data_IF_878260390412
#
_entry.id   IF_878260390412
#
_cell.length_a   1.000
_cell.length_b   1.000
_cell.length_c   1.000
_cell.angle_alpha   90.00
_cell.angle_beta   90.00
_cell.angle_gamma   90.00
#
_symmetry.space_group_name_H-M   'P 1'
#
loop_
_entity.id
_entity.type
_entity.pdbx_description
1 polymer ?
#
# COMPACT_ATOMS: atom_id res chain seq x y z
N UNK A 1 -18.60 13.03 -10.64
CA UNK A 1 -17.80 12.02 -11.39
C UNK A 1 -17.35 11.24 -10.26
N UNK A 2 -17.33 9.95 -9.94
CA UNK A 2 -16.73 8.94 -8.95
C UNK A 2 -15.16 8.57 -9.81
N UNK A 3 -14.31 9.44 -8.68
CA UNK A 3 -13.04 9.57 -9.33
C UNK A 3 -12.03 8.39 -9.25
N UNK A 4 -12.66 6.86 -9.29
CA UNK A 4 -11.80 6.11 -8.72
C UNK A 4 -12.82 4.83 -9.38
N UNK A 5 -11.86 4.06 -10.01
CA UNK A 5 -12.22 3.25 -10.96
C UNK A 5 -12.16 1.60 -9.99
N UNK A 6 -11.32 0.95 -9.52
CA UNK A 6 -11.22 -0.40 -9.02
C UNK A 6 -9.75 -0.35 -8.02
N UNK A 7 -10.09 -0.56 -6.82
CA UNK A 7 -8.90 -0.99 -5.96
C UNK A 7 -9.19 -2.76 -5.79
N UNK A 8 -7.71 -3.09 -6.14
CA UNK A 8 -7.69 -4.99 -6.04
C UNK A 8 -7.06 -5.02 -4.49
N UNK A 9 -8.02 -5.82 -4.04
CA UNK A 9 -7.43 -6.53 -2.86
C UNK A 9 -7.07 -8.16 -3.12
N UNK A 10 -5.62 -8.69 -2.74
CA UNK A 10 -4.69 -9.78 -2.94
C UNK A 10 -4.66 -9.88 -1.75
N UNK A 11 -5.12 -12.06 -1.73
CA UNK A 11 -5.38 -12.71 -0.91
C UNK A 11 -4.76 -14.44 -1.26
N UNK A 12 -4.28 -14.48 -0.18
CA UNK A 12 -3.79 -16.09 0.07
C UNK A 12 -4.59 -16.70 0.99
N UNK A 13 -6.03 -16.36 1.20
CA UNK A 13 -6.62 -16.33 2.21
C UNK A 13 -6.00 -17.09 3.99
N UNK A 14 -4.95 -16.72 3.99
CA UNK A 14 -4.30 -16.25 5.48
C UNK A 14 -4.96 -15.48 6.19
N UNK A 15 -5.04 -15.36 7.40
CA UNK A 15 -5.70 -14.34 8.20
C UNK A 15 -5.17 -12.40 8.36
N UNK A 16 -3.89 -12.79 7.76
CA UNK A 16 -3.18 -11.38 7.10
C UNK A 16 -3.83 -10.78 6.20
N UNK A 17 -3.98 -11.72 5.56
CA UNK A 17 -4.10 -11.39 3.89
C UNK A 17 -5.99 -10.93 4.10
N UNK A 18 -7.10 -11.91 4.81
CA UNK A 18 -8.22 -11.42 4.91
C UNK A 18 -8.44 -9.91 5.53
N UNK A 19 -7.34 -10.01 6.85
CA UNK A 19 -7.38 -8.67 7.60
C UNK A 19 -7.44 -7.37 5.98
N UNK A 20 -6.28 -7.51 5.38
CA UNK A 20 -6.09 -6.54 4.25
C UNK A 20 -7.44 -6.52 3.30
N UNK A 21 -7.83 -8.01 3.02
CA UNK A 21 -9.61 -7.79 1.92
C UNK A 21 -10.23 -6.75 3.24
N UNK A 22 -10.63 -7.08 4.41
CA UNK A 22 -11.53 -6.40 4.88
C UNK A 22 -10.58 -4.87 5.11
N UNK A 23 -9.72 -4.35 5.21
CA UNK A 23 -9.15 -3.20 5.20
C UNK A 23 -9.41 -2.33 4.19
N UNK A 24 -9.52 -3.19 2.89
CA UNK A 24 -9.77 -2.32 1.58
C UNK A 24 -11.23 -2.44 1.21
N UNK A 25 -11.74 -3.40 1.84
CA UNK A 25 -13.34 -3.07 1.66
C UNK A 25 -14.09 -1.96 2.56
N UNK A 26 -13.56 -1.48 4.10
CA UNK A 26 -14.05 -0.27 4.30
C UNK A 26 -13.49 0.60 3.77
N UNK A 27 -12.39 0.31 3.62
CA UNK A 27 -11.42 1.92 2.34
C UNK A 27 -12.62 2.10 0.85
N UNK A 28 -12.55 1.09 0.47
CA UNK A 28 -13.38 1.50 -0.61
C UNK A 28 -15.03 1.54 -0.55
N UNK A 29 -16.15 1.16 1.08
CA UNK A 29 -16.64 1.81 1.33
C UNK A 29 -16.71 3.59 1.36
N UNK A 30 -15.97 3.89 2.02
CA UNK A 30 -15.08 5.50 2.49
C UNK A 30 -15.26 5.76 1.11
N UNK A 31 -14.32 5.72 -0.02
CA UNK A 31 -13.96 6.08 -1.40
C UNK A 31 -15.12 6.13 -2.29
N UNK A 32 -16.08 5.05 -2.24
CA UNK A 32 -17.47 5.17 -3.17
C UNK A 32 -16.76 4.49 -4.54
N UNK A 33 -16.07 3.29 -4.30
CA UNK A 33 -15.06 2.36 -5.17
C UNK A 33 -15.16 1.03 -5.06
N UNK A 34 -15.25 0.75 -6.47
CA UNK A 34 -15.28 -1.03 -6.49
C UNK A 34 -14.24 -1.83 -6.01
N UNK A 35 -14.29 -2.98 -5.12
CA UNK A 35 -13.29 -3.79 -4.72
C UNK A 35 -13.06 -5.33 -5.60
N UNK A 36 -11.79 -5.00 -5.57
CA UNK A 36 -11.75 -6.23 -6.85
C UNK A 36 -11.17 -7.25 -5.93
N UNK A 37 -11.33 -8.77 -5.28
CA UNK A 37 -11.14 -9.80 -4.86
C UNK A 37 -9.81 -10.05 -5.91
N UNK A 38 -8.32 -10.45 -5.69
CA UNK A 38 -7.67 -11.27 -6.28
C UNK A 38 -6.58 -12.53 -5.70
N UNK A 39 -6.93 -13.52 -6.36
CA UNK A 39 -5.96 -14.39 -6.03
C UNK A 39 -5.55 -15.14 -6.75
N UNK A 40 -4.34 -15.47 -6.79
CA UNK A 40 -3.45 -16.19 -7.59
C UNK A 40 -2.47 -17.28 -7.16
N UNK A 41 -2.36 -18.09 -8.03
CA UNK A 41 -1.91 -19.10 -7.16
C UNK A 41 -0.81 -20.19 -8.34
N UNK A 42 0.32 -20.79 -8.17
CA UNK A 42 1.20 -21.53 -8.74
C UNK A 42 2.02 -22.72 -8.67
N UNK A 43 2.03 -24.10 -8.95
CA UNK A 43 2.27 -25.41 -8.30
C UNK A 43 3.87 -25.02 -8.16
N UNK A 44 4.64 -25.54 -7.03
CA UNK A 44 5.44 -25.64 -6.86
C UNK A 44 6.31 -26.71 -8.05
N UNK A 45 7.33 -25.98 -8.03
CA UNK A 45 8.53 -27.38 -8.95
C UNK A 45 8.15 -28.87 -8.28
N UNK A 46 7.93 -29.04 -6.61
CA UNK A 46 7.88 -30.54 -6.77
C UNK A 46 6.69 -30.99 -6.81
N UNK A 47 5.39 -30.01 -6.82
CA UNK A 47 3.73 -30.62 -7.39
C UNK A 47 4.20 -30.44 -8.42
N UNK A 48 4.67 -29.85 -9.87
CA UNK A 48 4.75 -30.36 -11.25
C UNK A 48 5.36 -31.60 -11.43
N UNK A 49 6.25 -32.16 -10.21
CA UNK A 49 7.14 -33.28 -10.78
C UNK A 49 6.33 -34.42 -10.41
N UNK A 50 5.26 -34.12 -10.34
CA UNK A 50 4.15 -35.56 -8.97
C UNK A 50 2.91 -35.87 -10.30
N UNK A 51 3.16 -34.99 -11.38
CA UNK A 51 2.39 -34.93 -12.55
C UNK A 51 0.47 -35.09 -12.27
N UNK A 52 0.21 -34.09 -11.52
CA UNK A 52 -0.81 -33.73 -11.89
C UNK A 52 -1.97 -33.43 -12.83
N UNK A 53 -3.04 -34.32 -13.00
CA UNK A 53 -3.33 -34.10 -14.60
C UNK A 53 -3.96 -33.05 -14.48
N UNK A 54 -4.38 -32.44 -15.95
CA UNK A 54 -5.08 -31.44 -16.37
C UNK A 54 -6.60 -30.70 -15.26
N UNK A 55 -7.08 -32.38 -15.03
CA UNK A 55 -8.65 -32.16 -14.48
C UNK A 55 -8.18 -32.14 -13.34
N UNK A 56 -7.49 -32.63 -12.19
CA UNK A 56 -6.82 -32.34 -10.99
C UNK A 56 -6.33 -30.63 -10.39
N UNK A 57 -6.06 -29.87 -11.71
CA UNK A 57 -5.58 -28.70 -11.60
C UNK A 57 -6.90 -27.68 -12.33
N UNK A 58 -7.83 -28.27 -13.02
CA UNK A 58 -8.97 -27.19 -12.77
C UNK A 58 -10.02 -27.65 -11.60
N UNK A 59 -9.91 -28.42 -11.48
CA UNK A 59 -10.79 -29.22 -9.83
C UNK A 59 -10.13 -27.59 -8.57
N UNK A 60 -8.88 -27.83 -8.83
CA UNK A 60 -7.88 -27.07 -7.69
C UNK A 60 -8.53 -25.15 -7.80
N UNK A 61 -8.50 -24.96 -9.21
CA UNK A 61 -8.95 -23.74 -9.49
C UNK A 61 -10.33 -23.89 -9.07
N UNK A 62 -11.03 -24.28 -9.72
CA UNK A 62 -12.84 -24.31 -9.65
C UNK A 62 -12.80 -23.85 -7.70
N UNK A 63 -12.23 -25.03 -7.30
CA UNK A 63 -12.76 -24.73 -5.67
C UNK A 63 -11.89 -23.24 -5.37
N UNK A 64 -11.03 -23.30 -5.57
CA UNK A 64 -10.41 -22.04 -4.94
C UNK A 64 -11.17 -20.78 -5.93
N UNK A 65 -11.43 -21.07 -6.70
CA UNK A 65 -12.73 -19.43 -6.80
C UNK A 65 -13.85 -19.55 -6.34
N UNK A 66 -14.66 -20.87 -5.97
CA UNK A 66 -15.43 -20.81 -5.14
C UNK A 66 -15.80 -20.59 -3.79
N UNK A 67 -14.15 -20.69 -3.17
CA UNK A 67 -13.99 -19.91 -1.89
C UNK A 67 -13.16 -18.39 -1.75
N UNK A 68 -12.87 -18.00 -3.16
CA UNK A 68 -13.09 -16.34 -3.24
C UNK A 68 -14.41 -15.73 -3.35
N UNK A 69 -15.23 -16.64 -4.79
CA UNK A 69 -16.54 -15.66 -4.53
C UNK A 69 -17.41 -15.83 -3.44
N UNK A 70 -17.43 -16.60 -2.28
CA UNK A 70 -18.18 -16.78 -1.15
C UNK A 70 -17.48 -15.34 -0.50
N UNK A 71 -15.70 -15.31 -0.44
CA UNK A 71 -15.65 -14.36 0.65
C UNK A 71 -15.64 -13.04 0.12
N UNK A 72 -15.92 -12.55 -1.48
CA UNK A 72 -16.55 -11.43 -1.86
C UNK A 72 -17.67 -11.36 -1.75
N UNK A 73 -18.53 -12.50 -2.09
CA UNK A 73 -20.37 -12.40 -1.43
C UNK A 73 -20.51 -12.06 -0.05
N UNK A 74 -20.21 -12.37 1.12
CA UNK A 74 -19.45 -12.06 2.50
C UNK A 74 -19.15 -10.26 2.09
N UNK A 75 -18.27 -10.03 1.79
CA UNK A 75 -17.54 -8.77 1.95
C UNK A 75 -18.57 -8.06 1.21
N UNK A 76 -19.17 -7.92 0.22
CA UNK A 76 -19.75 -7.08 -0.77
C UNK A 76 -21.25 -6.98 0.04
N UNK A 77 -21.78 -8.07 0.88
CA UNK A 77 -23.06 -7.72 1.98
C UNK A 77 -22.43 -7.03 3.22
N UNK A 78 -21.28 -6.99 3.72
CA UNK A 78 -21.26 -6.62 4.87
C UNK A 78 -20.90 -4.98 4.99
N UNK A 79 -19.83 -4.91 3.14
CA UNK A 79 -19.83 -3.35 3.21
C UNK A 79 -20.80 -2.79 2.57
N UNK A 80 -21.54 -2.98 2.08
CA UNK A 80 -22.93 -2.59 1.56
C UNK A 80 -21.92 -2.24 -0.04
N UNK A 81 -21.10 -2.61 -0.82
CA UNK A 81 -19.77 -2.43 -1.77
C UNK A 81 -20.00 -3.47 -3.14
N UNK A 82 -19.79 -2.45 -4.42
CA UNK A 82 -19.52 -3.93 -4.97
C UNK A 82 -18.34 -4.36 -5.47
N UNK A 83 -18.69 -5.67 -5.14
CA UNK A 83 -17.10 -6.79 -5.11
C UNK A 83 -17.54 -7.66 -6.66
N UNK A 84 -16.21 -7.58 -7.27
CA UNK A 84 -15.46 -8.96 -8.38
C UNK A 84 -14.31 -9.67 -7.73
N UNK A 85 -13.99 -10.91 -8.54
CA UNK A 85 -13.53 -11.94 -7.95
C UNK A 85 -12.82 -12.36 -9.07
N UNK A 86 -11.22 -12.36 -8.81
CA UNK A 86 -10.77 -13.01 -10.14
C UNK A 86 -9.62 -14.10 -8.85
N UNK A 87 -9.77 -15.22 -9.80
CA UNK A 87 -8.88 -16.13 -9.37
C UNK A 87 -8.12 -16.97 -10.82
N UNK A 88 -6.85 -17.00 -10.68
CA UNK A 88 -6.11 -17.43 -11.93
C UNK A 88 -4.66 -18.16 -11.30
N UNK A 89 -4.14 -18.98 -12.03
CA UNK A 89 -3.36 -20.29 -12.25
C UNK A 89 -2.23 -19.60 -12.55
N UNK A 90 -1.51 -18.79 -11.56
CA UNK A 90 -0.31 -18.06 -12.61
C UNK A 90 0.93 -17.50 -11.25
N UNK A 91 1.70 -17.25 -12.06
CA UNK A 91 2.48 -16.10 -10.76
C UNK A 91 1.66 -14.62 -10.60
N UNK A 92 2.02 -14.42 -9.25
CA UNK A 92 0.88 -13.25 -8.53
C UNK A 92 1.52 -11.79 -9.66
N UNK A 93 2.69 -11.89 -9.77
CA UNK A 93 3.86 -10.28 -10.38
C UNK A 93 2.47 -9.99 -11.41
N UNK A 94 2.90 -11.40 -12.79
CA UNK A 94 2.73 -11.09 -14.44
C UNK A 94 0.64 -11.01 -14.14
N UNK A 95 0.25 -11.70 -13.12
CA UNK A 95 -1.43 -11.68 -13.25
C UNK A 95 -1.82 -10.21 -12.94
N UNK A 96 -1.06 -9.64 -11.48
CA UNK A 96 -1.48 -8.46 -10.92
C UNK A 96 -1.36 -7.52 -11.92
N UNK A 97 0.02 -7.74 -12.86
CA UNK A 97 0.09 -6.71 -13.83
C UNK A 97 -0.75 -5.80 -15.10
N UNK A 98 -1.68 -7.45 -15.16
CA UNK A 98 -2.54 -7.31 -16.13
C UNK A 98 -3.95 -7.16 -15.86
N UNK A 99 -4.24 -7.57 -14.79
CA UNK A 99 -5.24 -6.87 -13.85
C UNK A 99 -5.67 -5.58 -13.40
N UNK A 100 -4.54 -5.26 -12.87
CA UNK A 100 -4.70 -3.74 -12.77
C UNK A 100 -4.69 -2.76 -14.08
N UNK A 101 -4.10 -2.96 -15.59
CA UNK A 101 -4.27 -2.72 -17.16
C UNK A 101 -6.10 -2.63 -17.13
N UNK A 102 -6.69 -4.20 -17.23
CA UNK A 102 -7.55 -4.53 -17.36
C UNK A 102 -8.66 -3.64 -16.70
N UNK A 103 -8.38 -3.32 -15.36
CA UNK A 103 -9.75 -3.13 -14.56
C UNK A 103 -9.06 -1.49 -14.13
N UNK A 104 -8.28 -0.70 -14.85
CA UNK A 104 -7.68 0.40 -14.36
C UNK A 104 -8.01 0.53 -12.97
N UNK A 105 -7.32 -0.63 -12.17
CA UNK A 105 -6.93 -0.20 -10.84
C UNK A 105 -6.16 0.70 -10.16
N UNK A 106 -5.90 1.25 -8.97
CA UNK A 106 -5.45 2.57 -8.87
C UNK A 106 -4.45 2.75 -7.44
N UNK A 107 -5.15 1.37 -6.58
CA UNK A 107 -4.23 0.86 -5.54
C UNK A 107 -4.54 -0.65 -5.68
N UNK A 108 -3.51 -1.27 -5.28
CA UNK A 108 -3.04 -2.67 -4.47
C UNK A 108 -2.93 -2.73 -3.25
N UNK A 109 -4.05 -3.79 -2.49
CA UNK A 109 -3.79 -3.84 -0.92
C UNK A 109 -3.41 -5.27 -0.53
N UNK A 110 -2.94 -5.55 0.34
CA UNK A 110 -2.32 -6.58 0.84
C UNK A 110 -1.93 -6.89 2.13
N UNK A 111 -1.92 -8.31 2.25
CA UNK A 111 -1.55 -8.68 3.75
C UNK A 111 -0.47 -8.35 4.08
N UNK A 112 0.60 -7.74 4.98
CA UNK A 112 1.71 -7.69 5.81
C UNK A 112 2.02 -8.60 7.20
N UNK A 113 2.57 -9.72 6.59
CA UNK A 113 2.56 -10.40 7.91
C UNK A 113 3.80 -10.03 8.93
N UNK A 114 3.45 -9.75 10.38
CA UNK A 114 4.46 -9.68 11.36
C UNK A 114 6.02 -10.27 11.12
N UNK A 115 6.95 -10.18 10.92
CA UNK A 115 8.14 -10.79 10.56
C UNK A 115 9.09 -10.36 11.86
N UNK A 116 10.65 -11.39 11.76
CA UNK A 116 11.67 -10.74 12.33
C UNK A 116 12.53 -10.00 11.10
N UNK A 117 13.28 -9.24 11.53
CA UNK A 117 14.20 -8.33 10.53
C UNK A 117 14.73 -9.23 10.16
N UNK A 118 15.21 -10.40 10.23
CA UNK A 118 16.08 -11.73 9.17
C UNK A 118 15.26 -12.09 8.04
N UNK A 119 14.20 -12.89 8.33
CA UNK A 119 12.98 -13.05 7.38
C UNK A 119 12.83 -12.19 6.85
N UNK A 120 12.45 -10.77 7.16
CA UNK A 120 12.73 -9.64 6.08
C UNK A 120 13.63 -9.25 5.40
N UNK A 121 14.66 -9.58 5.39
CA UNK A 121 15.64 -9.76 4.48
C UNK A 121 15.70 -10.52 3.21
N UNK A 122 14.69 -11.21 3.61
CA UNK A 122 14.64 -12.91 2.52
C UNK A 122 13.56 -12.48 1.31
N UNK A 123 13.52 -11.35 1.06
CA UNK A 123 12.11 -11.38 0.26
C UNK A 123 10.85 -11.96 0.88
N UNK A 124 9.49 -11.03 0.62
CA UNK A 124 7.83 -11.37 0.41
C UNK A 124 7.06 -11.28 -0.67
N UNK A 125 6.09 -11.94 -0.76
CA UNK A 125 5.47 -11.21 -2.03
C UNK A 125 4.77 -9.88 -2.00
N UNK A 126 4.47 -9.13 -1.08
CA UNK A 126 3.92 -7.57 -0.65
C UNK A 126 5.27 -6.93 -0.95
N UNK A 127 6.46 -6.84 -0.28
CA UNK A 127 7.83 -6.44 -0.77
C UNK A 127 8.11 -6.06 -2.16
N UNK A 128 7.86 -7.61 -2.75
CA UNK A 128 7.91 -7.96 -4.55
C UNK A 128 7.10 -7.06 -5.14
N UNK A 129 5.99 -7.11 -4.69
CA UNK A 129 4.68 -5.97 -5.60
C UNK A 129 4.94 -4.50 -5.15
N UNK A 130 5.64 -3.80 -3.95
CA UNK A 130 5.81 -2.75 -4.00
C UNK A 130 7.24 -2.77 -4.61
N UNK A 131 7.79 -3.12 -4.96
CA UNK A 131 8.93 -2.72 -5.81
C UNK A 131 8.96 -2.75 -7.37
N UNK A 132 7.74 -3.68 -7.57
CA UNK A 132 7.65 -4.14 -9.30
C UNK A 132 6.22 -3.75 -9.61
N UNK A 133 5.67 -2.82 -8.76
CA UNK A 133 4.54 -2.33 -9.64
C UNK A 133 4.58 -0.82 -9.90
N UNK A 134 3.69 -0.10 -10.76
CA UNK A 134 3.50 1.34 -11.06
C UNK A 134 2.05 2.17 -10.14
N UNK A 135 1.34 1.57 -9.31
CA UNK A 135 0.60 2.40 -8.45
C UNK A 135 0.98 1.98 -7.27
N UNK A 136 0.40 2.89 -6.74
CA UNK A 136 -0.05 2.66 -5.06
C UNK A 136 -0.33 1.23 -4.63
N UNK A 137 0.69 0.54 -3.46
CA UNK A 137 0.21 -0.55 -2.71
C UNK A 137 0.39 -0.49 -1.14
N UNK A 138 -1.11 -0.81 -0.70
CA UNK A 138 -0.99 -0.31 0.83
C UNK A 138 -0.95 -1.95 1.38
N UNK A 139 0.50 -1.53 2.41
CA UNK A 139 0.88 -3.46 2.98
C UNK A 139 0.33 -2.73 4.52
N UNK A 140 -0.92 -3.72 4.74
CA UNK A 140 -2.12 -3.90 6.08
C UNK A 140 -1.23 -5.21 7.04
N UNK A 141 -1.17 -4.76 7.93
CA UNK A 141 -0.43 -5.55 9.38
C UNK A 141 -1.76 -6.55 9.97
N UNK A 142 -1.25 -7.35 10.34
CA UNK A 142 -2.72 -8.31 10.86
C UNK A 142 -3.73 -7.75 11.44
N UNK A 143 -3.13 -7.09 12.44
CA UNK A 143 -3.82 -6.50 13.51
C UNK A 143 -4.48 -4.80 13.21
N UNK A 144 -3.98 -4.45 12.34
CA UNK A 144 -4.52 -2.74 11.53
C UNK A 144 -5.87 -3.05 11.16
N UNK A 145 -6.78 -2.25 11.69
CA UNK A 145 -8.13 -2.17 11.27
C UNK A 145 -8.53 -0.97 10.36
N UNK A 146 -9.27 -0.70 9.60
CA UNK A 146 -9.89 0.37 9.09
C UNK A 146 -11.13 1.24 9.92
N UNK A 147 -10.40 2.13 10.82
CA UNK A 147 -11.44 2.99 11.48
C UNK A 147 -11.36 4.23 10.98
N UNK A 148 -11.79 4.62 10.20
CA UNK A 148 -11.47 5.72 8.90
C UNK A 148 -10.20 5.99 8.78
N UNK A 149 -9.67 6.77 8.28
CA UNK A 149 -8.54 7.74 7.98
C UNK A 149 -8.75 8.94 8.24
N UNK A 150 -7.84 9.36 9.20
CA UNK A 150 -7.59 10.82 9.70
C UNK A 150 -6.11 11.37 9.97
N UNK A 151 -5.33 10.35 9.75
CA UNK A 151 -4.41 11.23 10.57
C UNK A 151 -3.27 10.33 9.69
N UNK A 152 -2.55 10.90 8.23
CA UNK A 152 -1.89 10.54 7.83
C UNK A 152 -0.58 10.62 7.77
N UNK A 153 0.87 10.05 8.22
CA UNK A 153 1.97 10.39 8.22
C UNK A 153 2.43 10.47 7.37
N UNK A 154 3.14 11.68 5.88
CA UNK A 154 3.58 11.51 5.00
C UNK A 154 5.18 11.52 5.21
N UNK A 155 5.98 10.43 4.89
CA UNK A 155 6.99 10.66 5.16
C UNK A 155 8.33 10.35 3.55
N UNK A 156 9.03 11.94 3.79
CA UNK A 156 9.60 11.98 2.11
C UNK A 156 10.44 12.26 2.48
N UNK A 157 11.95 12.32 1.18
CA UNK A 157 13.17 13.00 0.94
C UNK A 157 12.99 14.13 0.18
N UNK A 158 14.10 15.01 0.16
CA UNK A 158 13.99 16.45 -0.25
C UNK A 158 13.47 16.77 -1.67
N UNK A 159 14.21 15.56 -2.36
CA UNK A 159 13.72 15.39 -3.61
C UNK A 159 12.10 15.42 -4.10
N UNK A 160 11.40 15.36 -3.27
CA UNK A 160 10.10 14.22 -3.63
C UNK A 160 9.06 15.38 -3.50
N UNK A 161 9.40 16.71 -3.12
CA UNK A 161 7.99 17.73 -3.14
C UNK A 161 8.25 18.32 -4.69
N UNK A 162 9.25 18.42 -5.56
CA UNK A 162 9.55 18.84 -6.73
C UNK A 162 7.99 17.59 -7.67
N UNK A 163 7.54 16.58 -6.90
CA UNK A 163 6.72 15.64 -7.77
C UNK A 163 5.13 15.97 -7.32
N UNK A 164 4.77 17.03 -7.05
CA UNK A 164 3.55 17.57 -6.47
C UNK A 164 2.43 16.97 -7.07
N UNK A 165 2.74 17.69 -8.52
CA UNK A 165 1.75 16.96 -9.69
C UNK A 165 1.40 15.34 -9.44
N UNK A 166 2.41 14.66 -8.93
CA UNK A 166 2.41 12.83 -8.75
C UNK A 166 1.65 12.52 -7.27
N UNK A 167 1.60 13.72 -6.30
CA UNK A 167 0.79 13.81 -5.22
C UNK A 167 -0.87 13.85 -5.64
N UNK A 168 -1.45 14.27 -6.41
CA UNK A 168 -2.57 14.70 -7.09
C UNK A 168 -3.81 13.25 -6.34
N UNK A 169 -3.52 12.06 -7.05
CA UNK A 169 -4.17 11.06 -6.51
C UNK A 169 -4.17 10.72 -4.97
N UNK A 170 -2.94 10.77 -4.11
CA UNK A 170 -3.00 10.80 -2.65
C UNK A 170 -3.61 11.84 -1.87
N UNK A 171 -3.27 13.17 -3.02
CA UNK A 171 -4.50 14.50 -2.73
C UNK A 171 -5.45 14.29 -2.32
N UNK A 172 -6.34 14.18 -4.02
CA UNK A 172 -7.77 13.56 -3.78
C UNK A 172 -8.67 12.65 -2.70
N UNK A 173 -7.56 11.59 -2.38
CA UNK A 173 -7.64 10.47 -1.46
C UNK A 173 -7.81 11.29 -0.14
N UNK A 174 -6.56 12.01 0.13
CA UNK A 174 -6.66 12.75 1.78
C UNK A 174 -7.98 13.96 2.03
N UNK A 175 -8.06 14.79 0.59
CA UNK A 175 -9.74 15.23 1.13
C UNK A 175 -10.27 14.79 0.65
N UNK A 176 -10.66 13.82 0.46
CA UNK A 176 -11.75 12.62 0.24
C UNK A 176 -12.24 12.57 1.51
N UNK A 177 -11.45 12.06 2.16
CA UNK A 177 -11.12 11.43 3.05
C UNK A 177 -11.15 12.12 4.64
N UNK A 178 -10.72 13.61 4.37
CA UNK A 178 -10.65 15.31 5.36
C UNK A 178 -9.67 14.69 6.25
N UNK A 179 -8.81 14.17 5.71
CA UNK A 179 -7.86 12.97 6.20
C UNK A 179 -6.66 14.97 6.90
N UNK A 180 -5.89 14.79 7.92
CA UNK A 180 -5.12 15.92 8.36
C UNK A 180 -3.91 14.92 7.84
N UNK A 181 -2.82 15.45 7.15
CA UNK A 181 -1.68 15.05 6.59
C UNK A 181 -0.35 16.09 7.35
N UNK A 182 0.40 15.14 7.99
CA UNK A 182 1.83 15.27 8.72
C UNK A 182 2.86 15.35 7.67
N UNK A 183 3.77 15.90 7.14
CA UNK A 183 4.63 15.86 6.03
C UNK A 183 5.77 15.81 7.11
N UNK A 184 6.64 14.42 7.11
CA UNK A 184 7.66 14.33 8.43
C UNK A 184 8.73 14.18 7.28
N UNK A 185 9.86 14.79 7.61
CA UNK A 185 10.94 14.96 6.35
C UNK A 185 12.36 14.95 7.34
N UNK A 186 13.06 14.34 7.40
CA UNK A 186 14.41 13.66 8.31
C UNK A 186 15.66 14.10 7.37
N UNK A 187 16.04 15.57 7.28
CA UNK A 187 17.04 16.03 6.85
C UNK A 187 17.76 17.17 7.18
N UNK A 188 18.64 17.29 7.47
CA UNK A 188 20.03 18.27 7.93
C UNK A 188 19.46 19.94 7.22
N UNK A 189 18.85 19.83 6.36
CA UNK A 189 18.41 20.83 5.07
C UNK A 189 17.06 21.74 5.62
N UNK A 190 16.77 21.88 7.04
CA UNK A 190 15.21 22.29 7.10
C UNK A 190 14.94 23.72 6.34
N UNK A 191 16.21 24.73 5.82
CA UNK A 191 16.23 25.65 5.43
C UNK A 191 15.26 25.72 4.13
N UNK A 192 15.96 24.83 3.19
CA UNK A 192 15.21 24.80 1.84
C UNK A 192 13.75 24.58 1.82
N UNK A 193 13.04 23.88 2.67
CA UNK A 193 12.00 23.15 2.53
C UNK A 193 11.13 23.98 3.07
N UNK A 194 11.10 24.81 4.19
CA UNK A 194 10.38 26.24 4.29
C UNK A 194 10.41 26.96 3.40
N UNK A 195 11.34 27.11 2.15
CA UNK A 195 11.23 28.11 0.75
C UNK A 195 9.98 27.58 -0.24
N UNK A 196 10.45 25.82 0.03
CA UNK A 196 9.54 25.57 -0.95
C UNK A 196 7.93 25.23 -0.64
N UNK A 197 7.88 25.45 0.76
CA UNK A 197 6.22 25.65 1.81
C UNK A 197 5.62 27.12 1.07
N UNK A 198 6.50 28.12 1.01
CA UNK A 198 5.52 29.37 0.84
C UNK A 198 5.28 29.06 -0.58
N UNK A 199 6.00 28.61 -1.58
CA UNK A 199 5.84 28.44 -3.01
C UNK A 199 4.64 27.27 -2.94
N UNK A 200 4.75 26.30 -2.82
CA UNK A 200 3.84 25.92 -2.87
C UNK A 200 2.04 26.18 -1.98
N UNK A 201 2.07 27.06 -1.15
CA UNK A 201 1.03 27.85 -0.58
C UNK A 201 0.63 29.10 -0.98
N UNK A 202 1.38 29.46 -2.11
CA UNK A 202 1.28 30.40 -3.43
C UNK A 202 0.69 30.24 -4.56
N UNK A 203 1.01 28.72 -4.89
CA UNK A 203 0.52 28.31 -6.31
C UNK A 203 -0.70 27.38 -6.39
N UNK A 204 -1.05 26.95 -5.12
CA UNK A 204 -2.66 26.52 -5.05
C UNK A 204 -3.42 27.31 -3.89
N UNK A 205 -4.35 27.88 -4.63
CA UNK A 205 -5.54 28.95 -3.95
C UNK A 205 -6.45 28.06 -3.93
N UNK A 206 -6.38 26.68 -4.32
CA UNK A 206 -7.55 25.89 -4.25
C UNK A 206 -7.67 23.78 -3.75
N UNK A 207 -6.49 24.19 -2.93
CA UNK A 207 -6.50 22.69 -2.22
C UNK A 207 -7.21 23.18 -0.98
N UNK A 208 -8.22 22.58 -0.30
CA UNK A 208 -8.92 22.58 1.20
C UNK A 208 -7.79 21.21 2.45
N UNK A 209 -6.77 21.00 1.66
CA UNK A 209 -6.24 20.13 2.58
C UNK A 209 -5.38 21.03 3.63
N UNK A 210 -5.89 20.56 5.36
CA UNK A 210 -4.92 20.72 6.27
C UNK A 210 -3.54 20.28 6.31
N UNK A 211 -3.04 21.31 6.02
CA UNK A 211 -1.49 20.50 6.20
C UNK A 211 -0.36 20.50 6.96
N UNK A 212 0.63 19.72 7.61
CA UNK A 212 0.90 20.36 8.67
C UNK A 212 2.54 19.52 8.00
N UNK A 213 3.18 20.07 8.18
CA UNK A 213 4.49 20.22 8.10
C UNK A 213 5.92 19.89 9.53
N UNK A 214 6.96 18.94 9.48
CA UNK A 214 7.28 18.83 10.82
C UNK A 214 8.64 17.96 10.03
N UNK A 215 9.70 19.21 10.14
CA UNK A 215 11.79 18.51 10.09
C UNK A 215 12.46 18.21 11.35
N UNK A 216 12.54 17.44 10.83
CA UNK A 216 13.73 16.72 11.94
C UNK A 216 15.12 16.50 11.55
N UNK A 217 15.95 17.07 12.23
CA UNK A 217 17.70 17.33 11.55
C UNK A 217 18.25 15.89 11.98
N UNK A 218 18.64 14.74 11.68
CA UNK A 218 18.76 13.86 12.29
C UNK A 218 20.06 12.56 11.18
N UNK A 219 20.75 11.96 11.96
CA UNK A 219 21.70 11.15 11.50
C UNK A 219 21.10 9.52 10.45
N UNK A 220 21.89 9.01 9.17
CA UNK A 220 20.98 8.12 8.84
C UNK A 220 20.44 6.60 8.92
N UNK A 221 21.44 6.20 10.42
CA UNK A 221 20.93 4.98 11.13
C UNK A 221 19.62 5.15 11.57
N UNK A 222 19.57 6.27 12.35
CA UNK A 222 18.19 6.11 13.07
C UNK A 222 16.91 6.66 12.06
N UNK A 223 16.62 6.80 11.19
CA UNK A 223 15.05 7.60 10.61
C UNK A 223 14.24 6.41 10.60
N UNK A 224 14.34 4.98 10.68
CA UNK A 224 13.17 4.20 11.07
C UNK A 224 12.63 4.26 12.47
N UNK A 225 13.91 4.78 13.56
CA UNK A 225 13.16 4.53 14.92
C UNK A 225 12.50 6.15 14.73
N UNK A 226 13.07 6.98 14.03
CA UNK A 226 11.93 8.28 14.00
C UNK A 226 10.72 8.63 13.60
N UNK A 227 10.80 7.62 12.24
CA UNK A 227 9.54 7.82 11.44
C UNK A 227 8.19 6.55 12.95
N UNK A 228 8.82 5.47 13.28
CA UNK A 228 8.28 5.38 14.39
C UNK A 228 7.79 6.03 15.64
N UNK A 229 8.54 6.71 16.08
CA UNK A 229 8.32 7.78 17.20
C UNK A 229 7.26 8.15 16.75
N UNK A 230 7.36 9.25 15.60
CA UNK A 230 6.08 10.56 14.70
C UNK A 230 5.15 9.68 14.68
N UNK A 231 5.06 8.50 14.26
CA UNK A 231 3.80 7.66 14.10
C UNK A 231 3.24 7.59 15.79
N UNK A 232 3.84 7.29 16.56
CA UNK A 232 3.21 7.47 17.89
C UNK A 232 2.97 8.89 18.46
N UNK A 233 3.65 9.59 18.09
CA UNK A 233 3.66 11.48 18.50
C UNK A 233 2.56 12.17 17.75
N UNK A 234 2.37 11.93 16.57
CA UNK A 234 1.09 12.01 15.36
C UNK A 234 -0.27 11.56 16.07
N UNK A 235 0.18 10.17 16.06
CA UNK A 235 -1.03 9.10 16.19
C UNK A 235 -1.52 8.62 14.89
N UNK A 236 -0.67 8.82 14.50
CA UNK A 236 -0.96 8.20 12.67
C UNK A 236 -1.78 7.22 12.40
N UNK A 237 -2.25 6.98 11.30
CA UNK A 237 -3.62 6.05 11.20
C UNK A 237 -2.32 5.18 10.22
N UNK A 238 -2.06 6.10 9.05
CA UNK A 238 -0.86 5.47 8.32
C UNK A 238 0.05 6.15 8.04
N UNK A 239 1.17 5.51 7.74
CA UNK A 239 2.15 5.75 7.10
C UNK A 239 2.44 5.91 5.54
N UNK A 240 2.75 6.59 4.78
CA UNK A 240 2.67 7.01 3.08
C UNK A 240 4.07 7.45 3.03
N UNK A 241 5.08 6.55 2.24
CA UNK A 241 6.20 6.56 1.57
C UNK A 241 6.64 6.48 0.05
N UNK A 242 7.24 7.19 -0.49
CA UNK A 242 7.36 7.03 -1.97
C UNK A 242 9.09 6.51 -1.59
N UNK A 243 9.03 5.03 -1.78
CA UNK A 243 10.49 4.78 -2.39
C UNK A 243 11.34 5.43 -3.17
N UNK A 244 12.84 5.60 -3.45
CA UNK A 244 13.38 6.80 -3.95
C UNK A 244 15.04 5.81 -4.61
N UNK A 245 15.30 5.76 -5.54
CA UNK A 245 16.44 5.09 -6.12
C UNK A 245 17.90 5.89 -5.78
N UNK A 246 17.86 7.44 -4.90
CA UNK A 246 19.08 8.14 -4.50
C UNK A 246 18.34 9.05 -3.58
N UNK A 247 19.18 9.24 -2.42
CA UNK A 247 19.19 9.84 -1.46
C UNK A 247 18.95 9.73 -0.03
N UNK A 248 18.88 9.76 1.28
CA UNK A 248 19.47 9.68 2.38
C UNK A 248 19.27 8.27 2.92
N UNK A 249 18.64 7.46 2.06
CA UNK A 249 18.75 5.73 1.66
C UNK A 249 19.55 5.28 1.20
N UNK A 250 21.02 5.73 0.78
CA UNK A 250 21.75 5.48 -0.34
C UNK A 250 22.55 4.35 0.10
N UNK A 251 22.72 4.26 1.42
CA UNK A 251 23.98 2.88 1.13
C UNK A 251 22.90 1.67 1.66
N UNK A 252 22.92 1.30 0.22
CA UNK A 252 22.16 -0.62 -0.17
C UNK A 252 21.09 -1.09 0.71
N UNK A 253 20.40 0.06 1.26
CA UNK A 253 19.20 -0.70 1.96
C UNK A 253 17.85 0.13 1.63
N UNK A 254 17.70 0.50 0.22
CA UNK A 254 16.44 1.38 -0.17
C UNK A 254 14.91 0.60 0.06
N UNK A 255 14.89 -0.48 -0.69
CA UNK A 255 14.17 -1.82 -0.66
C UNK A 255 13.97 -2.61 1.14
N UNK A 256 15.03 -2.36 1.71
CA UNK A 256 14.91 -3.15 2.89
C UNK A 256 14.32 -2.19 4.28
N UNK A 257 14.54 -0.65 4.15
CA UNK A 257 13.89 0.04 5.00
C UNK A 257 12.76 -0.11 5.07
N UNK A 258 11.99 -0.05 3.73
CA UNK A 258 10.53 0.11 3.13
C UNK A 258 9.66 -1.17 3.67
N UNK A 259 10.55 -2.12 3.42
CA UNK A 259 10.69 -3.85 4.15
C UNK A 259 10.26 -3.87 5.64
N UNK A 260 11.65 -3.11 5.89
CA UNK A 260 11.57 -2.94 7.52
C UNK A 260 10.31 -2.11 8.39
N UNK A 261 10.37 -1.66 7.24
CA UNK A 261 8.85 -0.72 8.15
C UNK A 261 7.51 -1.20 7.46
N UNK A 262 7.33 -2.02 6.56
CA UNK A 262 6.23 -2.56 6.31
C UNK A 262 5.77 -3.87 7.38
N UNK A 263 7.13 -4.12 7.14
CA UNK A 263 6.56 -5.68 8.39
C UNK A 263 6.63 -5.20 10.06
N UNK A 264 7.47 -4.22 10.20
CA UNK A 264 7.83 -4.04 11.87
C UNK A 264 6.75 -2.84 12.39
N UNK A 265 4.99 -2.18 11.50
CA UNK A 265 4.68 -1.35 12.00
C UNK A 265 2.79 -1.96 12.13
N UNK A 266 2.58 -1.17 13.67
CA UNK A 266 1.42 -2.00 13.88
C UNK A 266 0.03 -0.95 12.94
N UNK A 267 0.49 -0.06 11.82
CA UNK A 267 -0.16 0.70 11.26
C UNK A 267 -0.29 0.76 9.39
N UNK A 268 -1.00 0.50 8.76
CA UNK A 268 -0.64 0.10 7.31
C UNK A 268 0.38 1.09 6.75
N UNK A 269 1.25 0.59 5.27
CA UNK A 269 1.77 1.26 4.96
C UNK A 269 1.64 1.51 3.51
N UNK A 270 0.87 2.56 3.19
CA UNK A 270 0.91 3.43 1.52
C UNK A 270 2.43 3.57 0.88
N UNK A 271 2.55 2.77 -0.07
CA UNK A 271 3.76 3.03 -0.92
C UNK A 271 3.46 3.11 -1.41
N UNK A 272 3.94 5.03 -2.37
CA UNK A 272 3.65 5.08 -3.53
C UNK A 272 4.55 4.79 -4.85
N UNK A 273 4.50 4.79 -5.59
CA UNK A 273 5.61 3.99 -7.01
C UNK A 273 6.63 5.11 -7.31
N UNK A 274 7.57 4.38 -7.64
CA UNK A 274 8.65 5.63 -8.35
C UNK A 274 8.21 6.29 -9.56
N UNK A 275 7.72 7.34 -9.96
CA UNK A 275 7.34 7.94 -10.99
C UNK A 275 8.78 8.67 -11.79
#
# INVERSE_FOLDING_TARGET
MTLYHAIIAATNFSDTANNAVTYAAGFAKATGTKLILFHSFSLSIHSANSRISSEGMQQELDQTSLRLERLGTEIATLFEIEVECFCNYSFLEDQLHNLIEDTNAQLVVMGMADRSLEQDLMGNATTAIIKNTNIPVLAVPANARFLNLKKILFAFDNESLSSIEKLSWFASIAELLKAEVEFFSVNEKVEELLLEQEKINSQEEQSYMEVKFVYKNIRSGAVINEIKKEIKNYNADILVMVPQKYGFWDSIVHISKTRIMASGLDIPLLSLPNF
#
